data_IF_125132094668
#
_entry.id   IF_125132094668
#
_cell.length_a   1.000
_cell.length_b   1.000
_cell.length_c   1.000
_cell.angle_alpha   90.00
_cell.angle_beta   90.00
_cell.angle_gamma   90.00
#
_symmetry.space_group_name_H-M   'P 1'
#
loop_
_entity.id
_entity.type
_entity.pdbx_description
1 polymer ?
#
# COMPACT_ATOMS: atom_id res chain seq x y z
N UNK A 1 11.74 16.78 25.67
CA UNK A 1 12.17 15.62 25.21
C UNK A 1 11.87 14.35 26.36
N UNK A 2 11.40 14.43 27.83
CA UNK A 2 10.96 13.74 28.76
C UNK A 2 9.63 12.86 28.52
N UNK A 3 8.58 13.59 28.27
CA UNK A 3 7.16 13.53 27.82
C UNK A 3 6.92 12.30 26.04
N UNK A 4 8.07 12.65 25.30
CA UNK A 4 8.33 12.09 24.27
C UNK A 4 8.16 10.59 24.82
N UNK A 5 9.43 10.30 25.29
CA UNK A 5 9.90 9.13 26.12
C UNK A 5 9.19 8.41 26.78
N UNK A 6 7.82 8.59 27.54
CA UNK A 6 7.35 8.67 28.47
C UNK A 6 5.95 8.06 27.30
N UNK A 7 5.47 8.40 25.99
CA UNK A 7 4.94 8.00 25.28
C UNK A 7 5.27 7.00 24.21
N UNK A 8 6.19 6.59 24.04
CA UNK A 8 6.90 5.29 23.10
C UNK A 8 7.15 4.35 24.25
N UNK A 9 7.60 4.46 25.60
CA UNK A 9 7.58 3.58 26.77
C UNK A 9 6.30 2.59 26.95
N UNK A 10 5.16 4.07 27.31
CA UNK A 10 4.03 3.46 27.30
C UNK A 10 3.42 2.29 26.36
N UNK A 11 3.71 2.69 25.16
CA UNK A 11 3.26 2.04 23.67
C UNK A 11 3.60 0.54 23.71
N UNK A 12 5.03 0.84 23.83
CA UNK A 12 6.15 -0.66 24.46
C UNK A 12 5.34 -1.53 24.96
N UNK A 13 5.30 -0.65 26.34
CA UNK A 13 4.68 -1.50 27.67
C UNK A 13 3.57 -2.64 26.70
N UNK A 14 2.27 -1.50 26.53
CA UNK A 14 1.63 -2.18 25.77
C UNK A 14 1.40 -3.24 24.92
N UNK A 15 1.99 -3.24 24.12
CA UNK A 15 2.45 -4.56 23.38
C UNK A 15 3.35 -5.79 23.92
N UNK A 16 4.13 -5.43 24.86
CA UNK A 16 4.89 -6.84 25.00
C UNK A 16 4.11 -7.98 26.09
N UNK A 17 3.93 -8.79 24.99
CA UNK A 17 2.91 -9.92 25.59
C UNK A 17 3.59 -10.17 26.73
N UNK A 18 2.72 -11.15 28.17
CA UNK A 18 3.60 -11.69 28.86
C UNK A 18 4.16 -13.01 28.48
N UNK A 19 5.30 -13.37 28.90
CA UNK A 19 6.15 -14.37 28.53
C UNK A 19 5.49 -16.06 29.20
N UNK A 20 5.66 -16.76 27.93
CA UNK A 20 5.71 -18.28 27.90
C UNK A 20 5.70 -19.18 29.25
N UNK A 21 4.22 -20.29 28.92
CA UNK A 21 4.01 -21.11 29.98
C UNK A 21 4.71 -22.25 28.89
N UNK A 22 5.48 -22.93 29.74
CA UNK A 22 5.95 -24.43 28.63
C UNK A 22 5.15 -25.13 28.07
N UNK A 23 4.74 -25.27 27.08
CA UNK A 23 4.34 -25.99 26.14
C UNK A 23 5.34 -27.54 25.72
N UNK A 24 5.01 -28.37 26.78
CA UNK A 24 5.25 -29.82 26.29
C UNK A 24 5.37 -30.41 24.59
N UNK A 25 6.28 -30.97 24.32
CA UNK A 25 6.26 -31.67 22.64
C UNK A 25 5.27 -32.57 22.69
N UNK A 26 4.56 -32.12 21.22
CA UNK A 26 3.74 -33.54 20.70
C UNK A 26 3.34 -33.22 19.81
N UNK A 27 3.62 -33.92 18.47
CA UNK A 27 3.55 -34.10 17.06
C UNK A 27 3.53 -32.55 16.29
N UNK A 28 4.48 -33.37 15.02
CA UNK A 28 5.16 -32.94 14.26
C UNK A 28 4.15 -31.80 13.18
N UNK A 29 5.29 -30.99 12.30
CA UNK A 29 3.98 -30.08 11.63
C UNK A 29 3.64 -30.87 10.44
N UNK A 30 1.91 -30.76 10.93
CA UNK A 30 0.75 -31.06 9.69
C UNK A 30 1.09 -29.89 8.64
N UNK A 31 1.90 -30.11 7.29
CA UNK A 31 2.14 -29.04 6.43
C UNK A 31 0.60 -28.73 5.87
N UNK A 32 -0.09 -27.92 6.45
CA UNK A 32 -1.07 -26.79 5.94
C UNK A 32 -0.96 -26.14 4.93
N UNK A 33 -0.77 -26.18 3.80
CA UNK A 33 -0.45 -25.81 2.17
C UNK A 33 -1.65 -24.66 2.72
N UNK A 34 -1.84 -23.78 3.61
CA UNK A 34 -2.48 -22.69 3.67
C UNK A 34 -3.14 -22.21 1.89
N UNK A 35 -3.88 -22.49 1.36
CA UNK A 35 -4.21 -22.04 -0.80
C UNK A 35 -4.13 -20.59 0.25
N UNK A 36 -3.43 -19.92 -0.61
CA UNK A 36 -3.16 -18.40 -0.67
C UNK A 36 -4.18 -17.95 -0.88
N UNK A 37 -5.43 -16.78 -0.56
CA UNK A 37 -6.61 -16.62 -0.93
C UNK A 37 -6.26 -15.44 -2.23
N UNK A 38 -7.12 -16.18 -3.51
CA UNK A 38 -6.85 -15.67 -4.31
C UNK A 38 -7.72 -14.34 -4.85
N UNK A 39 -7.08 -13.04 -4.77
CA UNK A 39 -8.35 -11.64 -5.46
C UNK A 39 -8.72 -12.16 -6.51
N UNK A 40 -10.21 -11.99 -6.73
CA UNK A 40 -11.21 -11.49 -7.52
C UNK A 40 -10.20 -11.51 -9.40
N UNK A 41 -10.74 -12.50 -10.09
CA UNK A 41 -9.75 -12.35 -11.75
C UNK A 41 -10.89 -11.62 -12.75
N UNK A 42 -11.99 -10.93 -12.12
CA UNK A 42 -12.95 -9.92 -12.90
C UNK A 42 -12.29 -8.82 -13.80
N UNK A 43 -12.23 -8.69 -14.90
CA UNK A 43 -11.64 -7.79 -15.45
C UNK A 43 -12.67 -6.40 -14.64
N UNK A 44 -11.91 -4.84 -14.80
CA UNK A 44 -12.58 -3.73 -14.89
C UNK A 44 -13.81 -3.20 -15.98
N UNK A 45 -14.83 -3.26 -15.40
CA UNK A 45 -15.28 -1.97 -16.83
C UNK A 45 -15.03 -0.35 -16.61
N UNK A 46 -15.07 0.09 -17.77
CA UNK A 46 -14.97 1.29 -17.92
C UNK A 46 -15.51 2.33 -16.66
N UNK A 47 -16.31 2.27 -16.20
CA UNK A 47 -17.08 2.99 -14.86
C UNK A 47 -16.17 2.04 -13.90
N UNK A 48 -16.61 0.53 -13.54
CA UNK A 48 -15.74 0.25 -12.25
C UNK A 48 -14.13 1.46 -12.22
N UNK A 49 -13.38 1.48 -13.33
CA UNK A 49 -12.22 2.20 -13.15
C UNK A 49 -12.15 3.39 -13.15
N UNK A 50 -13.41 4.27 -13.44
CA UNK A 50 -13.34 6.15 -13.23
C UNK A 50 -13.62 5.67 -11.48
N UNK A 51 -14.55 5.10 -11.17
CA UNK A 51 -15.07 5.58 -9.62
C UNK A 51 -14.37 4.36 -8.77
N UNK A 52 -13.09 3.49 -9.36
CA UNK A 52 -12.37 2.83 -8.26
C UNK A 52 -12.06 3.77 -6.72
N UNK A 53 -11.44 3.13 -5.52
CA UNK A 53 -11.01 3.58 -4.78
C UNK A 53 -8.99 2.81 -4.84
N UNK A 54 -8.33 3.29 -5.44
CA UNK A 54 -7.20 2.85 -5.80
C UNK A 54 -6.07 3.09 -4.75
N UNK A 55 -5.61 1.75 -4.02
CA UNK A 55 -4.93 1.66 -3.48
C UNK A 55 -3.47 1.34 -3.44
N UNK A 56 -2.29 1.64 -2.77
CA UNK A 56 -1.18 1.30 -2.67
C UNK A 56 0.11 1.34 -1.62
N UNK A 57 0.17 -0.14 -0.94
CA UNK A 57 1.45 0.18 0.42
C UNK A 57 2.63 0.77 0.04
N UNK A 58 3.36 1.13 0.35
CA UNK A 58 4.72 1.57 0.53
C UNK A 58 5.38 1.15 2.22
N UNK A 59 6.94 -0.12 1.62
CA UNK A 59 7.48 -0.93 2.85
C UNK A 59 8.46 -1.39 2.19
N UNK A 60 9.13 -2.28 3.06
CA UNK A 60 10.71 -2.70 3.34
C UNK A 60 9.76 -4.27 2.83
N UNK A 61 10.54 -5.35 1.80
CA UNK A 61 9.90 -6.34 1.49
C UNK A 61 9.88 -6.85 2.51
N UNK A 62 11.21 -7.05 3.51
CA UNK A 62 10.85 -7.67 4.72
C UNK A 62 10.43 -7.61 6.24
N UNK A 63 9.70 -6.37 6.24
CA UNK A 63 8.74 -5.36 7.13
C UNK A 63 7.47 -5.30 6.98
N UNK A 64 7.05 -4.84 7.70
CA UNK A 64 5.16 -4.76 7.59
C UNK A 64 5.54 -3.46 6.46
N UNK A 65 4.28 -2.83 6.32
CA UNK A 65 4.71 -1.85 5.28
C UNK A 65 4.61 -0.71 5.98
N UNK A 66 4.86 0.31 5.58
CA UNK A 66 4.87 1.65 6.37
C UNK A 66 3.91 2.85 6.43
N UNK A 67 3.16 3.04 5.31
CA UNK A 67 2.55 3.59 4.92
C UNK A 67 1.22 2.78 3.79
N UNK A 68 -0.09 3.23 3.41
CA UNK A 68 -0.89 2.92 2.83
C UNK A 68 -1.28 4.62 2.19
N UNK A 69 -1.14 4.86 0.49
CA UNK A 69 -1.89 5.88 -0.01
C UNK A 69 -3.16 5.23 -0.91
N UNK A 70 -4.00 6.00 -0.65
CA UNK A 70 -4.98 5.79 -1.57
C UNK A 70 -5.64 7.04 -2.62
N UNK A 71 -6.52 6.41 -3.47
CA UNK A 71 -6.35 8.03 -4.73
C UNK A 71 -8.23 7.74 -5.19
N UNK A 72 -8.81 8.21 -5.22
CA UNK A 72 -10.67 8.45 -5.33
C UNK A 72 -10.65 9.99 -5.87
N UNK A 73 -11.83 10.11 -6.75
CA UNK A 73 -12.59 11.13 -7.44
C UNK A 73 -11.04 12.15 -7.35
N UNK A 74 -9.46 11.86 -8.00
CA UNK A 74 -9.27 13.28 -7.94
C UNK A 74 -7.84 13.55 -6.85
N UNK A 75 -8.51 12.65 -5.59
CA UNK A 75 -7.92 13.24 -4.75
C UNK A 75 -6.63 11.98 -4.18
N UNK A 76 -6.12 12.58 -3.73
CA UNK A 76 -4.84 11.48 -3.02
C UNK A 76 -4.58 12.03 -1.45
N UNK A 77 -4.87 11.10 -0.91
CA UNK A 77 -4.54 10.48 0.42
C UNK A 77 -3.61 9.22 0.95
N UNK A 78 -3.03 9.41 2.48
CA UNK A 78 -1.85 8.80 2.99
C UNK A 78 -1.97 8.65 4.25
N UNK A 79 -2.26 7.09 4.71
CA UNK A 79 -1.53 7.58 6.38
C UNK A 79 -0.70 6.09 6.31
N UNK A 80 0.42 6.91 7.32
CA UNK A 80 1.16 5.81 8.32
C UNK A 80 0.76 4.63 9.04
N UNK A 81 1.18 3.79 9.05
CA UNK A 81 0.59 2.47 9.76
C UNK A 81 1.70 1.79 10.48
N UNK A 82 2.83 2.18 10.12
CA UNK A 82 4.01 1.64 11.08
C UNK A 82 3.99 2.89 11.83
N UNK A 83 3.92 2.27 13.41
CA UNK A 83 4.15 3.30 14.60
C UNK A 83 5.06 4.39 14.72
N UNK A 84 6.25 3.29 13.92
CA UNK A 84 7.40 3.85 13.96
C UNK A 84 7.67 5.14 13.93
N UNK A 85 7.62 5.34 12.56
CA UNK A 85 7.28 6.52 11.76
C UNK A 85 6.26 7.99 11.88
N UNK A 86 5.40 7.45 13.12
CA UNK A 86 4.55 8.41 13.76
C UNK A 86 5.17 9.66 13.51
N UNK A 87 6.72 10.05 13.89
CA UNK A 87 7.22 11.10 13.79
C UNK A 87 7.18 12.17 12.23
N UNK A 88 6.94 11.35 11.70
CA UNK A 88 6.57 11.74 9.84
C UNK A 88 5.47 12.16 10.07
N UNK A 89 4.24 12.09 10.11
CA UNK A 89 3.34 12.91 10.30
C UNK A 89 3.14 14.22 10.04
N UNK A 90 2.38 14.57 8.86
CA UNK A 90 1.99 16.50 8.95
C UNK A 90 3.69 16.76 7.98
N UNK A 91 4.40 15.67 7.64
CA UNK A 91 5.70 16.43 7.08
C UNK A 91 5.12 15.97 5.39
N UNK A 92 4.54 16.01 4.55
CA UNK A 92 4.42 16.27 3.27
C UNK A 92 3.26 17.27 3.30
N UNK A 93 3.57 18.55 2.35
CA UNK A 93 2.69 19.47 2.45
C UNK A 93 2.21 20.14 3.19
N UNK A 94 2.52 19.86 4.35
CA UNK A 94 1.94 20.38 6.13
C UNK A 94 0.42 19.56 6.51
N UNK A 95 -0.37 18.79 5.94
CA UNK A 95 -1.34 18.11 6.15
C UNK A 95 -1.99 16.79 5.91
N UNK A 96 -1.02 16.51 4.87
CA UNK A 96 -1.73 15.56 4.07
C UNK A 96 -1.51 13.71 4.24
N UNK A 97 -0.75 13.39 5.47
CA UNK A 97 0.03 12.46 5.97
C UNK A 97 -0.56 12.09 7.88
N UNK A 98 -1.55 11.45 7.82
CA UNK A 98 -2.10 10.89 8.86
C UNK A 98 -1.17 9.64 9.85
N UNK A 99 -1.24 9.52 11.40
CA UNK A 99 -0.87 8.10 11.62
C UNK A 99 -2.04 7.47 11.78
N UNK A 100 -2.88 6.40 11.46
CA UNK A 100 -3.93 5.18 12.03
C UNK A 100 -3.54 4.13 12.02
N UNK A 101 -4.41 3.42 12.84
CA UNK A 101 -4.07 1.62 13.02
C UNK A 101 -4.06 1.33 11.46
N UNK A 102 -3.45 -0.09 10.92
CA UNK A 102 -3.76 -0.38 9.78
C UNK A 102 -4.79 -0.95 9.70
N UNK A 103 -5.39 -1.84 10.43
CA UNK A 103 -6.88 -2.78 10.78
C UNK A 103 -7.98 -1.40 10.49
N UNK A 104 -7.67 -0.60 10.97
CA UNK A 104 -8.92 0.26 11.50
C UNK A 104 -8.99 1.19 9.92
N UNK A 105 -7.76 1.81 9.40
CA UNK A 105 -7.50 2.19 7.70
C UNK A 105 -8.47 1.26 6.94
N UNK A 106 -8.09 -0.13 6.85
CA UNK A 106 -8.34 -1.29 5.95
C UNK A 106 -9.67 -1.49 6.29
N UNK A 107 -10.56 -1.50 7.44
CA UNK A 107 -11.83 -1.52 7.70
C UNK A 107 -12.48 -0.27 7.09
N UNK A 108 -11.91 0.86 7.37
CA UNK A 108 -12.28 2.31 6.86
C UNK A 108 -12.46 2.23 5.21
N UNK A 109 -11.45 1.89 4.40
CA UNK A 109 -11.68 1.77 2.80
C UNK A 109 -12.39 0.75 2.70
N UNK A 110 -12.84 -0.48 2.82
CA UNK A 110 -14.01 -1.72 2.98
C UNK A 110 -15.07 -0.89 2.80
N UNK A 111 -15.27 -0.36 4.28
CA UNK A 111 -16.83 0.28 4.51
C UNK A 111 -17.15 1.38 2.90
N UNK A 112 -16.23 2.76 2.73
CA UNK A 112 -16.25 3.65 2.19
C UNK A 112 -16.61 2.62 1.06
N UNK A 113 -16.24 1.43 0.28
CA UNK A 113 -16.33 0.82 -1.38
C UNK A 113 -17.50 0.61 -1.20
N UNK A 114 -18.36 0.04 -0.22
CA UNK A 114 -19.27 -0.89 0.18
C UNK A 114 -20.56 0.07 0.16
N UNK A 115 -20.42 1.35 0.89
CA UNK A 115 -21.48 2.48 0.81
C UNK A 115 -21.20 3.34 -0.31
N UNK A 116 -20.19 3.59 -1.02
CA UNK A 116 -20.38 4.61 -2.11
C UNK A 116 -20.36 3.14 -3.45
N UNK A 117 -20.05 1.68 -3.25
CA UNK A 117 -20.63 0.72 -4.40
C UNK A 117 -19.34 1.27 -5.23
N UNK A 118 -18.13 1.31 -4.53
CA UNK A 118 -16.97 1.38 -5.67
C UNK A 118 -16.22 0.25 -5.31
N UNK A 119 -15.30 0.14 -6.75
CA UNK A 119 -14.40 -1.06 -5.96
C UNK A 119 -12.99 -0.68 -5.46
N UNK A 120 -12.34 -1.54 -4.07
CA UNK A 120 -10.68 -1.26 -4.21
C UNK A 120 -9.91 -1.96 -5.20
N UNK A 121 -8.88 -1.09 -5.48
CA UNK A 121 -8.11 -1.62 -6.99
C UNK A 121 -6.56 -1.28 -6.30
N UNK A 122 -5.59 -2.26 -6.55
CA UNK A 122 -4.04 -2.07 -6.27
C UNK A 122 -3.50 -2.48 -7.42
N UNK A 123 -2.35 -3.02 -8.01
CA UNK A 123 -1.76 -2.83 -9.43
C UNK A 123 -1.34 -4.59 -9.05
N UNK A 124 -1.35 -4.89 -7.74
CA UNK A 124 -0.55 -6.30 -7.70
C UNK A 124 -1.35 -6.81 -6.25
N UNK A 125 -1.40 -8.17 -6.27
CA UNK A 125 -1.69 -9.23 -5.18
C UNK A 125 -0.71 -8.90 -3.89
N UNK A 126 0.39 -8.42 -3.68
CA UNK A 126 1.02 -7.56 -2.48
C UNK A 126 0.14 -7.19 -1.78
N UNK A 127 -0.86 -5.53 -2.40
CA UNK A 127 -1.33 -5.05 -1.44
C UNK A 127 -3.16 -5.38 -0.86
N UNK A 128 -3.58 -6.45 -1.49
CA UNK A 128 -4.55 -7.34 -1.17
C UNK A 128 -3.81 -8.01 0.13
N UNK A 129 -3.01 -8.87 -0.24
CA UNK A 129 -2.49 -9.91 0.87
C UNK A 129 -2.10 -8.67 2.09
N UNK A 130 -1.23 -7.69 2.15
CA UNK A 130 -0.79 -6.81 2.78
C UNK A 130 -2.06 -6.29 4.17
N UNK A 131 -3.27 -6.18 3.34
CA UNK A 131 -4.71 -5.73 3.55
C UNK A 131 -5.26 -6.63 4.81
N UNK A 132 -5.12 -8.55 3.85
CA UNK A 132 -5.65 -9.13 4.19
C UNK A 132 -5.25 -9.35 5.85
N UNK A 133 -3.69 -9.25 6.31
CA UNK A 133 -2.78 -10.02 6.74
C UNK A 133 -3.69 -9.13 8.45
N UNK A 134 -4.62 -7.75 8.13
CA UNK A 134 -5.13 -7.29 9.77
C UNK A 134 -6.33 -7.55 10.02
N UNK A 135 -6.95 -8.12 8.53
CA UNK A 135 -8.36 -8.53 8.90
C UNK A 135 -9.09 -9.25 9.46
N UNK A 136 -10.07 -9.39 10.07
CA UNK A 136 -10.32 -10.58 10.61
C UNK A 136 -11.47 -11.93 9.19
N UNK A 137 -11.61 -12.75 9.27
CA UNK A 137 -12.02 -13.60 8.80
C UNK A 137 -13.46 -12.98 7.77
N UNK A 138 -14.58 -12.31 9.33
CA UNK A 138 -15.31 -11.63 8.25
C UNK A 138 -15.33 -10.79 7.43
N UNK A 139 -14.24 -9.44 8.20
CA UNK A 139 -14.00 -8.71 6.88
C UNK A 139 -13.24 -8.57 5.46
N UNK A 140 -12.34 -9.88 5.85
CA UNK A 140 -11.50 -10.31 4.97
C UNK A 140 -12.60 -10.92 3.59
N UNK A 141 -13.52 -11.53 3.89
CA UNK A 141 -14.62 -11.87 2.80
C UNK A 141 -15.30 -10.65 2.07
N UNK A 142 -15.57 -9.53 3.13
CA UNK A 142 -16.31 -8.09 2.42
C UNK A 142 -15.01 -7.34 1.50
N UNK A 143 -13.75 -8.01 1.88
CA UNK A 143 -12.36 -7.29 1.17
C UNK A 143 -12.27 -7.84 -0.28
N UNK A 144 -12.68 -9.49 -0.12
CA UNK A 144 -13.21 -10.49 -1.56
C UNK A 144 -13.63 -9.78 -2.30
N UNK A 145 -15.14 -9.22 -2.33
CA UNK A 145 -16.21 -8.99 -2.83
C UNK A 145 -16.00 -7.62 -3.58
N UNK A 146 -15.53 -6.58 -3.06
CA UNK A 146 -14.88 -5.14 -3.17
C UNK A 146 -13.52 -5.16 -4.18
N UNK A 147 -12.51 -6.03 -3.51
CA UNK A 147 -11.42 -5.91 -4.69
C UNK A 147 -10.87 -6.50 -6.03
N UNK A 148 -10.26 -5.51 -6.81
CA UNK A 148 -10.09 -6.01 -8.43
C UNK A 148 -8.18 -5.77 -8.45
N UNK A 149 -7.93 -6.90 -8.55
CA UNK A 149 -6.53 -6.54 -9.19
C UNK A 149 -6.61 -5.78 -10.83
N UNK A 150 -5.72 -4.75 -10.72
CA UNK A 150 -5.12 -4.14 -11.77
C UNK A 150 -4.86 -4.76 -12.91
N UNK A 151 -3.73 -5.78 -12.46
CA UNK A 151 -3.19 -6.80 -13.80
C UNK A 151 -3.95 -7.62 -14.38
N UNK A 152 -5.22 -7.82 -13.77
CA UNK A 152 -6.30 -8.82 -14.63
C UNK A 152 -6.89 -8.33 -15.48
N UNK A 153 -6.54 -6.85 -15.26
CA UNK A 153 -7.07 -5.57 -17.01
C UNK A 153 -6.19 -5.56 -17.80
N UNK A 154 -5.08 -5.06 -17.15
CA UNK A 154 -3.93 -4.58 -17.82
C UNK A 154 -3.20 -5.52 -18.81
N UNK A 155 -2.92 -6.79 -18.44
CA UNK A 155 -2.58 -7.97 -19.39
C UNK A 155 -3.40 -8.94 -20.48
N UNK A 156 -4.61 -8.50 -20.21
CA UNK A 156 -5.54 -9.44 -21.36
C UNK A 156 -5.62 -8.16 -22.59
N UNK A 157 -5.79 -6.96 -21.83
CA UNK A 157 -6.12 -5.57 -22.78
C UNK A 157 -4.56 -5.49 -23.55
N UNK A 158 -3.62 -5.52 -23.22
CA UNK A 158 -1.80 -5.74 -23.93
C UNK A 158 -1.78 -6.64 -24.65
N UNK A 159 -2.12 -7.99 -24.60
CA UNK A 159 -2.32 -9.23 -25.09
C UNK A 159 -3.48 -8.53 -26.39
N UNK A 160 -4.20 -8.39 -25.91
CA UNK A 160 -4.97 -7.92 -27.55
C UNK A 160 -4.23 -6.95 -28.68
N UNK A 161 -4.03 -6.03 -28.07
CA UNK A 161 -3.53 -5.31 -28.48
C UNK A 161 -2.00 -5.11 -29.54
N UNK A 162 -1.39 -6.06 -28.91
CA UNK A 162 0.25 -5.76 -29.25
C UNK A 162 0.62 -6.89 -29.17
N UNK A 163 0.14 -8.15 -28.81
CA UNK A 163 0.48 -9.75 -28.51
C UNK A 163 1.42 -10.25 -27.59
N UNK A 164 2.04 -10.96 -27.34
CA UNK A 164 3.05 -11.29 -26.17
C UNK A 164 3.28 -10.14 -25.26
N UNK A 165 3.11 -10.30 -24.21
CA UNK A 165 3.70 -9.33 -22.95
C UNK A 165 4.99 -9.73 -22.60
N UNK A 166 5.74 -8.66 -22.80
CA UNK A 166 7.02 -8.85 -21.79
C UNK A 166 6.63 -9.47 -20.20
N UNK A 167 8.35 -9.94 -20.21
CA UNK A 167 8.80 -10.29 -19.29
C UNK A 167 8.28 -9.60 -18.07
N UNK A 168 8.57 -8.44 -17.82
CA UNK A 168 8.37 -7.22 -16.91
C UNK A 168 7.21 -6.09 -17.46
N UNK A 169 6.41 -6.62 -17.50
CA UNK A 169 5.10 -5.77 -17.76
C UNK A 169 4.53 -5.36 -16.18
N UNK A 170 5.28 -4.53 -16.19
CA UNK A 170 5.29 -3.49 -13.95
C UNK A 170 3.78 -2.31 -14.76
N UNK A 171 3.82 -1.71 -13.58
CA UNK A 171 2.82 -0.18 -13.57
C UNK A 171 3.73 0.18 -14.37
N UNK A 172 4.98 0.78 -14.13
CA UNK A 172 6.06 2.11 -15.26
C UNK A 172 5.76 1.59 -16.42
N UNK A 173 5.81 0.29 -17.03
CA UNK A 173 5.54 -0.38 -18.00
C UNK A 173 4.41 0.06 -18.86
N UNK A 174 3.62 -0.10 -18.37
CA UNK A 174 2.21 0.31 -18.94
C UNK A 174 2.14 2.33 -18.69
N UNK A 175 2.63 2.58 -17.75
CA UNK A 175 2.76 4.35 -17.62
C UNK A 175 3.06 4.40 -18.83
N UNK A 176 4.70 4.30 -19.29
CA UNK A 176 5.44 5.06 -20.10
C UNK A 176 4.62 4.28 -21.89
N UNK A 177 4.18 3.22 -21.71
CA UNK A 177 3.51 2.54 -22.60
C UNK A 177 2.27 3.84 -23.58
N UNK A 178 1.78 4.27 -22.40
CA UNK A 178 0.33 4.87 -22.30
C UNK A 178 0.52 6.38 -22.34
N UNK A 179 2.10 6.52 -21.71
CA UNK A 179 1.88 8.23 -21.88
C UNK A 179 1.85 8.77 -20.39
N UNK A 180 2.05 8.65 -19.43
CA UNK A 180 2.31 8.82 -17.96
C UNK A 180 3.69 9.04 -17.65
N UNK A 181 3.82 10.52 -17.49
CA UNK A 181 5.51 10.21 -16.91
C UNK A 181 5.78 10.58 -15.49
N UNK A 182 6.50 9.68 -15.17
CA UNK A 182 6.82 9.65 -14.14
C UNK A 182 8.39 9.77 -14.20
N UNK A 183 9.09 10.95 -13.33
CA UNK A 183 10.33 11.87 -13.42
C UNK A 183 11.09 10.43 -12.27
N UNK A 184 12.34 10.52 -13.31
CA UNK A 184 13.36 9.37 -12.87
C UNK A 184 13.89 9.54 -11.32
N UNK A 185 13.94 10.56 -10.74
CA UNK A 185 13.94 10.93 -9.06
C UNK A 185 13.42 9.93 -8.51
N UNK A 186 11.97 10.04 -9.04
CA UNK A 186 10.71 9.11 -8.13
C UNK A 186 10.58 7.69 -8.46
N UNK A 187 11.23 7.04 -9.32
CA UNK A 187 11.49 5.49 -10.38
C UNK A 187 11.56 4.43 -9.20
N UNK A 188 11.56 3.43 -9.68
CA UNK A 188 11.90 2.41 -9.29
C UNK A 188 13.08 2.03 -7.97
N UNK A 189 12.98 1.37 -6.54
CA UNK A 189 13.68 0.78 -6.06
C UNK A 189 14.49 2.11 -4.77
N UNK A 190 14.30 3.42 -5.07
CA UNK A 190 14.58 4.30 -4.10
C UNK A 190 14.09 4.47 -2.84
N UNK A 191 12.52 3.68 -2.43
CA UNK A 191 11.75 4.04 -1.77
C UNK A 191 12.23 3.29 -0.38
N UNK A 192 12.52 2.08 -0.61
CA UNK A 192 13.43 0.71 0.21
C UNK A 192 14.57 0.99 0.68
N UNK A 193 15.70 2.09 0.18
CA UNK A 193 16.79 2.77 0.63
C UNK A 193 16.59 4.24 1.64
N UNK A 194 15.17 5.25 0.99
CA UNK A 194 14.94 6.14 1.93
C UNK A 194 14.51 5.99 3.04
N UNK A 195 13.32 4.76 3.04
CA UNK A 195 12.62 4.39 4.67
C UNK A 195 13.89 3.73 5.42
N UNK A 196 14.55 2.77 4.64
CA UNK A 196 16.05 2.41 5.67
C UNK A 196 16.50 3.16 6.54
N UNK A 197 17.08 4.33 5.36
CA UNK A 197 17.20 5.81 5.87
C UNK A 197 16.95 6.31 7.37
N UNK A 198 15.67 6.83 7.00
CA UNK A 198 14.56 7.35 7.83
C UNK A 198 14.65 6.25 9.05
N UNK A 199 14.10 5.04 8.99
CA UNK A 199 14.16 3.79 9.96
C UNK A 199 15.35 4.25 11.14
N UNK A 200 16.62 4.15 10.26
CA UNK A 200 17.92 4.12 11.62
C UNK A 200 17.82 5.46 12.36
N UNK A 201 17.75 6.80 12.04
CA UNK A 201 17.36 7.93 12.22
C UNK A 201 16.61 8.16 13.60
N UNK A 202 15.29 7.43 13.51
CA UNK A 202 14.17 7.25 14.56
C UNK A 202 14.63 6.23 15.46
N UNK A 203 15.33 5.10 15.15
CA UNK A 203 15.75 4.22 16.25
C UNK A 203 17.12 4.68 16.74
N UNK A 204 18.12 5.77 16.13
CA UNK A 204 19.03 6.39 16.57
C UNK A 204 18.55 7.57 17.54
N UNK A 205 17.38 7.41 17.90
CA UNK A 205 16.29 8.33 18.89
C UNK A 205 15.76 9.42 18.10
N UNK A 206 16.22 9.97 17.16
CA UNK A 206 16.15 11.41 16.38
C UNK A 206 14.39 11.50 16.25
N UNK A 207 13.75 12.36 15.90
CA UNK A 207 12.51 13.04 16.03
C UNK A 207 12.71 13.71 13.97
N UNK A 208 11.50 13.87 13.57
CA UNK A 208 11.62 14.39 12.26
C UNK A 208 12.32 15.89 12.14
N UNK A 209 12.32 16.63 13.37
CA UNK A 209 12.63 17.87 13.09
C UNK A 209 14.82 17.81 13.10
N UNK A 210 15.17 16.48 13.55
CA UNK A 210 16.36 16.06 13.85
C UNK A 210 16.75 15.62 12.38
N UNK A 211 16.25 15.30 11.67
CA UNK A 211 16.72 14.22 10.46
C UNK A 211 17.51 14.77 9.54
N UNK A 212 18.71 14.36 9.17
CA UNK A 212 19.14 14.65 8.10
C UNK A 212 18.35 15.14 6.86
N UNK A 213 19.25 16.35 6.14
CA UNK A 213 18.95 16.52 4.66
C UNK A 213 18.25 15.51 4.12
N UNK A 214 18.68 14.44 3.57
CA UNK A 214 18.58 13.11 2.52
C UNK A 214 17.85 12.14 3.04
N UNK A 215 17.57 11.95 4.96
CA UNK A 215 16.02 11.51 5.37
C UNK A 215 15.20 12.67 5.38
N UNK A 216 14.80 13.33 5.14
CA UNK A 216 13.54 14.41 4.98
C UNK A 216 13.36 14.72 3.42
N UNK A 217 14.23 14.38 2.64
CA UNK A 217 14.54 14.55 0.89
C UNK A 217 13.51 13.16 0.87
N UNK A 218 14.27 12.41 1.39
CA UNK A 218 13.66 10.77 1.08
C UNK A 218 12.05 10.59 1.72
N UNK A 219 11.94 10.96 2.59
CA UNK A 219 10.24 10.81 2.92
C UNK A 219 9.52 11.63 2.20
N UNK A 220 10.43 12.86 2.10
CA UNK A 220 9.34 13.46 1.16
C UNK A 220 8.86 12.54 -0.92
N UNK A 221 10.18 11.53 -1.11
CA UNK A 221 9.97 11.54 -1.98
C UNK A 221 9.63 9.82 -2.05
N UNK A 222 9.23 8.76 -0.78
CA UNK A 222 8.75 7.69 -0.83
C UNK A 222 6.89 8.38 -0.93
N UNK A 223 6.53 9.29 0.15
CA UNK A 223 5.16 9.77 -0.53
C UNK A 223 4.52 10.91 -1.83
N UNK A 224 5.88 11.09 -2.37
CA UNK A 224 5.50 11.55 -3.72
C UNK A 224 5.87 9.96 -4.95
N UNK A 225 6.67 9.26 -4.49
CA UNK A 225 5.96 7.93 -5.36
C UNK A 225 4.88 7.31 -5.45
N UNK A 226 4.53 7.17 -4.37
CA UNK A 226 3.21 6.49 -3.51
C UNK A 226 2.14 7.52 -4.25
N UNK A 227 2.04 8.37 -4.63
CA UNK A 227 1.40 9.70 -4.93
C UNK A 227 0.98 9.18 -6.84
N UNK A 228 2.23 9.17 -7.27
CA UNK A 228 2.69 8.88 -8.70
C UNK A 228 1.83 7.59 -9.17
N UNK A 229 2.94 6.99 -8.45
CA UNK A 229 2.01 5.46 -8.65
C UNK A 229 0.61 4.97 -9.16
N UNK A 230 0.21 5.46 -7.88
CA UNK A 230 -1.87 5.64 -7.93
C UNK A 230 -2.21 6.61 -8.76
N UNK A 231 -1.41 7.68 -9.22
CA UNK A 231 -2.32 8.41 -9.80
C UNK A 231 -1.93 7.80 -11.72
N UNK A 232 -1.05 7.35 -11.88
CA UNK A 232 -0.48 6.67 -12.86
C UNK A 232 -1.11 5.21 -12.73
N UNK A 233 -1.76 4.49 -12.45
CA UNK A 233 -2.96 3.05 -12.29
C UNK A 233 -4.03 3.53 -12.71
N UNK A 234 -4.31 4.87 -12.08
CA UNK A 234 -5.77 5.07 -11.90
C UNK A 234 -5.65 6.16 -13.82
N UNK A 235 -4.69 6.23 -14.47
CA UNK A 235 -4.51 6.93 -15.32
C UNK A 235 -4.57 5.77 -16.40
N UNK A 236 -3.51 4.83 -16.42
CA UNK A 236 -3.87 2.96 -17.28
C UNK A 236 -5.31 3.07 -17.49
N UNK A 237 -5.28 2.57 -16.10
CA UNK A 237 -6.44 1.80 -16.18
C UNK A 237 -7.66 2.30 -17.01
N UNK A 238 -8.14 3.66 -16.79
CA UNK A 238 -9.54 4.84 -17.50
C UNK A 238 -9.06 4.69 -18.68
N UNK A 239 -7.57 4.77 -19.37
CA UNK A 239 -7.59 4.55 -20.91
C UNK A 239 -7.56 2.89 -21.18
N UNK A 240 -7.34 1.87 -20.96
CA UNK A 240 -7.64 0.55 -21.38
C UNK A 240 -8.80 0.36 -21.27
N UNK A 241 -10.05 1.03 -20.06
CA UNK A 241 -11.29 0.41 -20.19
C UNK A 241 -12.37 1.32 -21.26
N UNK A 242 -11.80 2.50 -21.50
CA UNK A 242 -11.85 3.50 -22.53
C UNK A 242 -12.26 3.15 -23.52
N UNK A 243 -11.30 2.22 -24.36
CA UNK A 243 -10.86 1.50 -25.41
C UNK A 243 -11.57 0.60 -26.11
N UNK A 244 -11.89 -0.28 -25.04
CA UNK A 244 -12.94 -1.47 -25.46
C UNK A 244 -14.70 -1.05 -25.62
N UNK A 245 -14.87 0.21 -25.50
CA UNK A 245 -16.35 0.48 -26.18
C UNK A 245 -16.24 1.16 -27.53
N UNK A 246 -15.54 0.59 -28.55
CA UNK A 246 -15.43 1.09 -29.96
C UNK A 246 -15.74 -0.22 -30.79
#
# INVERSE_FOLDING_TARGET
MQAVRKIIQKIIRKFQMPNSTKVTEAAGPTELTEQRPKASSAKLTAQEAMDAIYIDYEGNMKMPPTLLGWYVDGEYMVSIIEPLFATCENRYKAKDVYVEDHMELALRLIKQSEDEERLIVSWSEHDYLQMSKVLKPKDFDRLKLVYRNAIRTARPWYRQKYGPLPEKASLNFFEDLLGFYVPDRFGLGLVGEALRLIRRQIEGGRSYADFSKAAKNGWTSVVRHNKLDLEGMAFVLKKMTKGNQQ
#
